data_IF_356124439896
#
_entry.id   IF_356124439896
#
_cell.length_a   1.000
_cell.length_b   1.000
_cell.length_c   1.000
_cell.angle_alpha   90.00
_cell.angle_beta   90.00
_cell.angle_gamma   90.00
#
_symmetry.space_group_name_H-M   'P 1'
#
loop_
_entity.id
_entity.type
_entity.pdbx_description
1 polymer ?
#
# COMPACT_ATOMS: atom_id res chain seq x y z
N UNK A 1 0.86 -10.18 1.68
CA UNK A 1 1.42 -8.50 2.12
C UNK A 1 1.39 -8.66 0.83
N UNK A 2 2.92 -7.79 0.80
CA UNK A 2 2.88 -6.63 -0.72
C UNK A 2 2.89 -7.35 -1.87
N UNK A 3 3.64 -8.28 -2.32
CA UNK A 3 3.25 -8.91 -3.57
C UNK A 3 1.68 -9.46 -3.95
N UNK A 4 1.39 -10.36 -3.10
CA UNK A 4 -0.25 -10.24 -3.46
C UNK A 4 -1.27 -9.07 -3.92
N UNK A 5 -0.67 -8.24 -2.72
CA UNK A 5 -1.60 -6.77 -3.17
C UNK A 5 -1.52 -6.25 -4.45
N UNK A 6 0.01 -5.89 -5.02
CA UNK A 6 0.67 -5.84 -6.25
C UNK A 6 -0.04 -6.21 -7.42
N UNK A 7 -0.16 -7.75 -7.39
CA UNK A 7 -0.92 -8.61 -8.20
C UNK A 7 -2.66 -8.32 -8.28
N UNK A 8 -3.00 -8.12 -7.26
CA UNK A 8 -4.57 -7.70 -7.10
C UNK A 8 -4.76 -6.35 -7.95
N UNK A 9 -3.70 -5.45 -7.44
CA UNK A 9 -3.82 -3.65 -8.42
C UNK A 9 -3.56 -4.00 -9.72
N UNK A 10 -2.71 -4.98 -10.30
CA UNK A 10 -1.77 -4.85 -11.11
C UNK A 10 -3.28 -5.83 -12.53
N UNK A 11 -3.82 -6.77 -11.76
CA UNK A 11 -5.36 -7.28 -12.23
C UNK A 11 -6.07 -6.89 -12.49
N UNK A 12 -6.35 -5.68 -11.24
CA UNK A 12 -7.72 -4.55 -11.56
C UNK A 12 -7.04 -3.62 -12.42
N UNK A 13 -6.53 -2.85 -12.76
CA UNK A 13 -5.50 -2.27 -13.73
C UNK A 13 -5.51 -2.83 -14.98
N UNK A 14 -5.33 -4.21 -15.60
CA UNK A 14 -5.41 -4.67 -16.51
C UNK A 14 -6.68 -5.11 -17.13
N UNK A 15 -7.51 -5.22 -16.08
CA UNK A 15 -9.08 -5.61 -16.16
C UNK A 15 -9.87 -4.87 -16.65
N UNK A 16 -9.55 -3.21 -16.39
CA UNK A 16 -9.94 -1.58 -17.06
C UNK A 16 -9.08 -1.43 -18.40
N UNK A 17 -7.82 -2.48 -18.83
CA UNK A 17 -7.61 -1.99 -20.02
C UNK A 17 -6.43 -1.21 -20.10
N UNK A 18 -5.72 -1.18 -18.66
CA UNK A 18 -4.66 -0.47 -18.64
C UNK A 18 -3.60 -1.43 -19.13
N UNK A 19 -2.43 -1.18 -19.98
CA UNK A 19 -1.01 -1.69 -19.72
C UNK A 19 -0.21 -1.66 -18.32
N UNK A 20 0.39 -2.36 -17.93
CA UNK A 20 0.81 -2.80 -16.25
C UNK A 20 2.12 -3.13 -16.55
N UNK A 21 3.08 -2.58 -15.55
CA UNK A 21 4.45 -3.61 -15.40
C UNK A 21 4.49 -3.36 -13.92
N UNK A 22 4.89 -4.45 -13.20
CA UNK A 22 5.24 -4.99 -12.28
C UNK A 22 6.86 -5.60 -12.23
N UNK A 23 7.64 -4.80 -10.94
CA UNK A 23 8.85 -5.08 -10.42
C UNK A 23 9.11 -5.51 -9.10
N UNK A 24 9.31 -6.46 -9.11
CA UNK A 24 9.61 -6.85 -7.66
C UNK A 24 11.42 -6.52 -6.94
N UNK A 25 11.59 -5.60 -5.98
CA UNK A 25 12.66 -4.99 -5.53
C UNK A 25 12.95 -5.98 -3.91
N UNK A 26 13.68 -7.15 -3.71
CA UNK A 26 14.44 -7.87 -2.65
C UNK A 26 15.67 -7.45 -2.23
N UNK A 27 15.72 -6.54 -0.74
CA UNK A 27 16.69 -6.15 -0.19
C UNK A 27 17.64 -7.48 -0.44
N UNK A 28 19.31 -6.97 -0.20
CA UNK A 28 20.10 -7.79 -0.83
C UNK A 28 20.48 -8.61 1.27
N UNK A 29 19.78 -8.24 1.95
CA UNK A 29 20.32 -9.26 3.31
C UNK A 29 19.17 -10.39 3.52
N UNK A 30 19.29 -11.17 3.37
CA UNK A 30 18.71 -12.88 3.86
C UNK A 30 17.98 -12.62 4.80
N UNK A 31 17.72 -11.63 5.62
CA UNK A 31 17.54 -11.62 7.24
C UNK A 31 16.80 -10.55 7.32
N UNK A 32 15.31 -11.01 7.16
CA UNK A 32 13.71 -9.95 7.34
C UNK A 32 14.39 -8.99 6.39
N UNK A 33 14.86 -8.92 5.04
CA UNK A 33 15.16 -8.10 4.37
C UNK A 33 13.37 -7.59 3.94
N UNK A 34 13.54 -6.02 3.90
CA UNK A 34 12.37 -5.16 3.32
C UNK A 34 12.07 -5.97 1.62
N UNK A 35 10.79 -6.28 1.44
CA UNK A 35 10.33 -6.24 -0.11
C UNK A 35 9.57 -5.13 -0.53
N UNK A 36 9.70 -4.45 -1.60
CA UNK A 36 9.07 -3.82 -2.26
C UNK A 36 8.64 -3.63 -3.63
N UNK A 37 7.60 -3.37 -4.13
CA UNK A 37 7.20 -3.56 -5.51
C UNK A 37 7.16 -2.08 -6.19
N UNK A 38 7.84 -2.30 -7.50
CA UNK A 38 7.15 -1.03 -8.26
C UNK A 38 6.30 -1.36 -9.47
N UNK A 39 4.80 -0.87 -9.55
CA UNK A 39 4.00 -1.14 -10.54
C UNK A 39 3.85 0.42 -11.32
N UNK A 40 3.54 0.35 -12.44
CA UNK A 40 3.63 0.78 -13.37
C UNK A 40 2.01 1.07 -14.30
N UNK A 41 1.25 1.49 -13.84
CA UNK A 41 -0.04 1.18 -14.91
C UNK A 41 -0.49 2.91 -16.16
N UNK A 42 -0.60 2.19 -17.14
CA UNK A 42 -0.08 2.91 -18.26
C UNK A 42 0.82 2.15 -19.12
N UNK A 43 1.05 3.19 -20.47
CA UNK A 43 2.20 2.93 -21.65
C UNK A 43 3.29 3.03 -21.16
N UNK A 44 4.41 2.55 -20.57
CA UNK A 44 6.01 2.81 -20.22
C UNK A 44 6.54 1.50 -20.61
N UNK A 45 7.57 2.14 -21.14
CA UNK A 45 8.83 1.04 -22.09
C UNK A 45 9.59 1.00 -20.78
N UNK A 46 9.55 0.93 -19.34
CA UNK A 46 10.94 0.52 -18.52
C UNK A 46 10.14 0.42 -17.45
N UNK A 47 10.62 -1.10 -16.59
CA UNK A 47 10.34 -1.81 -15.62
C UNK A 47 10.72 -0.92 -14.08
N UNK A 48 11.71 -0.22 -14.19
CA UNK A 48 12.38 0.52 -12.95
C UNK A 48 11.20 2.04 -12.66
N UNK A 49 11.32 2.32 -11.49
CA UNK A 49 10.24 3.54 -11.38
C UNK A 49 11.82 4.61 -10.96
N UNK A 50 11.82 5.81 -11.62
CA UNK A 50 12.78 6.80 -11.52
C UNK A 50 12.45 7.47 -10.01
N UNK A 51 13.54 8.01 -9.49
CA UNK A 51 13.68 8.54 -8.38
C UNK A 51 12.57 9.81 -8.57
N UNK A 52 12.39 9.87 -7.51
CA UNK A 52 11.47 11.36 -7.48
C UNK A 52 10.09 11.29 -8.37
N UNK A 53 9.92 10.01 -8.63
CA UNK A 53 8.35 9.88 -9.90
C UNK A 53 7.40 9.15 -9.76
N UNK A 54 7.45 8.98 -8.28
CA UNK A 54 6.30 8.08 -7.91
C UNK A 54 4.61 8.68 -7.56
N UNK A 55 3.54 8.60 -8.09
CA UNK A 55 2.54 9.41 -7.50
C UNK A 55 1.88 8.92 -6.56
N UNK A 56 2.41 7.26 -5.97
CA UNK A 56 1.73 7.13 -4.86
C UNK A 56 2.88 6.18 -4.24
N UNK A 57 3.32 6.52 -2.81
CA UNK A 57 3.60 5.00 -1.73
C UNK A 57 2.69 4.61 -1.31
N UNK A 58 2.62 3.38 -0.75
CA UNK A 58 1.85 2.31 -0.21
C UNK A 58 2.33 1.70 0.30
N UNK A 59 2.32 2.26 1.99
CA UNK A 59 2.97 0.96 3.11
C UNK A 59 2.41 0.12 4.12
N UNK A 60 2.77 -0.76 4.64
CA UNK A 60 2.51 -1.80 5.52
C UNK A 60 2.57 -1.19 7.15
N UNK A 61 3.76 -0.35 7.14
CA UNK A 61 4.39 -0.06 8.24
C UNK A 61 5.29 0.79 8.63
N UNK A 62 5.24 2.21 9.32
CA UNK A 62 6.01 3.43 9.04
C UNK A 62 7.20 3.67 8.62
N UNK A 63 8.00 2.83 8.89
CA UNK A 63 9.67 2.93 8.74
C UNK A 63 9.87 3.18 7.02
N UNK A 64 9.12 1.61 6.46
CA UNK A 64 9.11 1.68 5.22
C UNK A 64 8.54 2.38 3.96
N UNK A 65 7.65 3.30 4.90
CA UNK A 65 7.54 4.62 3.60
C UNK A 65 8.78 5.48 3.63
N UNK A 66 9.51 5.96 5.03
CA UNK A 66 10.41 6.45 5.14
C UNK A 66 11.84 5.97 4.10
N UNK A 67 11.82 5.03 3.85
CA UNK A 67 12.98 4.15 3.23
C UNK A 67 12.72 3.95 1.36
N UNK A 68 11.65 4.48 1.22
CA UNK A 68 10.94 4.77 0.22
C UNK A 68 10.87 6.19 -0.76
N UNK A 69 11.23 7.05 -0.02
CA UNK A 69 11.10 8.44 -0.36
C UNK A 69 12.03 9.19 -1.19
N UNK A 70 12.60 7.98 -1.43
CA UNK A 70 13.88 8.36 -2.73
C UNK A 70 12.96 8.89 -3.97
N UNK A 71 11.45 7.29 -4.16
CA UNK A 71 11.07 7.57 -4.74
C UNK A 71 10.27 8.55 -4.90
N UNK A 72 9.73 9.53 -3.95
CA UNK A 72 8.51 10.28 -3.83
C UNK A 72 9.42 11.76 -4.28
N UNK A 73 8.21 13.00 -4.89
CA UNK A 73 8.14 14.22 -4.80
C UNK A 73 7.33 14.53 -3.69
N UNK A 74 7.45 15.92 -3.42
CA UNK A 74 6.09 16.59 -2.77
C UNK A 74 4.80 16.15 -2.85
N UNK A 75 4.51 16.07 -4.32
CA UNK A 75 3.19 15.66 -4.94
C UNK A 75 2.55 14.15 -4.59
N UNK A 76 3.93 13.37 -4.04
CA UNK A 76 3.80 11.90 -4.09
C UNK A 76 2.58 11.88 -2.97
N UNK A 77 1.90 10.58 -2.89
CA UNK A 77 0.24 10.37 -1.82
C UNK A 77 1.31 9.31 -1.05
N UNK A 78 1.47 9.83 0.04
CA UNK A 78 1.85 8.90 1.22
C UNK A 78 0.84 7.95 1.82
N UNK A 79 0.62 6.57 1.35
CA UNK A 79 -0.32 6.07 2.23
C UNK A 79 0.19 5.19 3.08
N UNK A 80 0.13 5.39 4.44
CA UNK A 80 0.53 3.89 4.92
C UNK A 80 0.00 3.32 6.25
N UNK A 81 0.14 2.41 6.92
CA UNK A 81 -0.17 1.77 8.53
C UNK A 81 0.53 2.39 9.33
N UNK A 82 -0.15 2.92 10.29
CA UNK A 82 0.97 3.61 11.50
C UNK A 82 1.08 2.39 12.67
N UNK A 83 0.72 1.52 12.22
CA UNK A 83 1.06 0.28 13.40
C UNK A 83 2.44 -0.21 13.10
N UNK A 84 3.46 0.02 13.99
CA UNK A 84 4.50 -0.32 13.61
C UNK A 84 5.19 -2.18 13.46
N UNK A 85 6.03 -2.53 13.13
CA UNK A 85 6.39 -3.78 13.06
C UNK A 85 7.69 -3.96 13.51
N UNK A 86 8.29 -4.01 14.64
CA UNK A 86 9.51 -3.81 15.49
C UNK A 86 9.68 -5.69 15.26
N UNK A 87 11.45 -5.32 14.09
CA UNK A 87 11.94 -6.42 14.18
C UNK A 87 12.31 -7.13 15.34
N UNK A 88 12.40 -8.31 15.37
CA UNK A 88 12.98 -8.99 16.82
C UNK A 88 14.46 -8.99 16.66
N UNK A 89 15.58 -8.63 15.81
CA UNK A 89 16.62 -8.40 16.11
C UNK A 89 17.59 -7.28 15.89
N UNK A 90 16.12 -6.47 16.25
CA UNK A 90 16.63 -5.18 16.33
C UNK A 90 17.22 -4.55 17.56
N UNK A 91 19.05 -3.79 17.35
CA UNK A 91 19.15 -3.05 19.05
C UNK A 91 19.26 -1.67 19.31
N UNK A 92 18.30 -0.95 18.23
CA UNK A 92 18.28 0.16 17.72
C UNK A 92 16.31 0.19 18.10
N UNK A 93 16.52 1.16 19.32
CA UNK A 93 14.50 1.79 19.75
C UNK A 93 13.93 2.07 18.31
N UNK A 94 12.80 2.14 17.88
CA UNK A 94 11.68 1.87 16.91
C UNK A 94 11.77 3.73 16.77
N UNK A 95 11.48 4.39 15.81
CA UNK A 95 11.05 5.68 16.19
C UNK A 95 9.88 5.81 16.32
N UNK A 96 9.80 6.87 17.37
CA UNK A 96 7.97 7.28 17.52
C UNK A 96 7.31 7.48 16.31
N UNK A 97 5.78 6.97 15.46
CA UNK A 97 5.51 6.76 14.51
C UNK A 97 4.82 8.92 14.30
N UNK A 98 4.65 9.15 15.70
CA UNK A 98 4.03 10.68 15.54
C UNK A 98 4.92 11.19 15.11
N UNK A 99 6.27 11.28 15.96
CA UNK A 99 6.92 12.42 15.40
C UNK A 99 7.51 12.12 13.94
N UNK A 100 7.27 10.72 13.20
CA UNK A 100 7.39 10.19 11.90
C UNK A 100 6.43 11.15 10.75
N UNK A 101 5.29 11.07 11.42
CA UNK A 101 4.34 11.34 10.76
C UNK A 101 4.23 13.18 10.67
N UNK A 102 4.55 13.66 11.57
CA UNK A 102 4.98 15.16 11.59
C UNK A 102 5.82 15.46 10.69
N UNK A 103 7.09 14.98 10.76
CA UNK A 103 7.95 15.16 10.21
C UNK A 103 7.99 14.98 8.54
N UNK A 104 6.91 13.95 7.78
CA UNK A 104 6.27 13.61 6.78
C UNK A 104 5.49 14.80 5.82
N UNK A 105 4.27 14.59 7.29
CA UNK A 105 3.20 15.74 7.11
C UNK A 105 4.10 17.25 6.98
N UNK A 106 5.68 17.77 7.13
CA UNK A 106 6.02 19.14 7.32
C UNK A 106 6.63 18.97 5.73
N UNK A 107 6.90 17.74 5.19
CA UNK A 107 8.24 17.79 3.87
C UNK A 107 6.99 17.34 2.29
N UNK A 108 5.93 16.95 2.66
CA UNK A 108 4.68 16.55 1.81
C UNK A 108 3.36 16.84 1.46
N UNK A 109 2.67 16.76 0.65
CA UNK A 109 1.46 17.54 0.59
C UNK A 109 0.72 16.78 0.87
N UNK A 110 0.72 15.56 0.70
CA UNK A 110 -0.65 14.02 0.97
C UNK A 110 0.12 13.24 1.96
N UNK A 111 -0.28 13.23 2.79
CA UNK A 111 0.31 12.06 4.23
C UNK A 111 -1.22 11.71 4.53
N UNK A 112 -1.19 10.06 4.63
CA UNK A 112 -2.41 9.83 4.84
C UNK A 112 -2.01 8.34 6.09
N UNK A 113 -1.98 8.95 7.22
CA UNK A 113 -1.73 7.79 7.99
C UNK A 113 -3.04 7.26 8.22
N UNK A 114 -2.66 5.81 8.31
CA UNK A 114 -3.94 4.82 8.74
C UNK A 114 -3.96 3.98 10.11
N UNK A 115 -4.78 3.87 10.76
CA UNK A 115 -4.90 2.83 11.59
C UNK A 115 -5.83 1.62 11.29
N UNK A 116 -4.64 0.73 10.41
CA UNK A 116 -5.23 0.06 9.22
C UNK A 116 -5.16 -1.55 10.23
N UNK A 117 -4.40 -1.47 11.55
CA UNK A 117 -4.90 -2.47 12.14
C UNK A 117 -6.17 -2.42 12.96
N UNK A 118 -6.56 -1.62 13.49
CA UNK A 118 -7.75 -1.45 14.13
C UNK A 118 -8.79 -1.72 12.78
N UNK A 119 -8.83 -0.77 11.66
CA UNK A 119 -9.82 -1.02 10.79
C UNK A 119 -9.78 -3.05 10.30
N UNK A 120 -8.87 -3.17 10.40
CA UNK A 120 -8.63 -4.83 9.81
C UNK A 120 -9.28 -5.47 10.89
N UNK A 121 -9.08 -5.49 12.29
CA UNK A 121 -9.62 -5.89 13.27
C UNK A 121 -11.34 -5.50 13.36
N UNK A 122 -11.77 -4.51 13.05
CA UNK A 122 -13.38 -4.40 13.01
C UNK A 122 -13.58 -4.60 11.57
N UNK A 123 -13.06 -4.95 10.77
CA UNK A 123 -13.53 -5.64 9.73
C UNK A 123 -13.58 -7.35 10.06
N UNK A 124 -13.04 -8.14 10.70
CA UNK A 124 -12.73 -9.33 11.68
C UNK A 124 -11.49 -10.16 11.31
N UNK A 125 -10.89 -9.35 10.62
CA UNK A 125 -9.44 -10.05 10.97
C UNK A 125 -8.38 -9.05 10.68
N UNK A 126 -7.48 -9.70 11.31
CA UNK A 126 -5.86 -8.49 11.17
C UNK A 126 -4.74 -8.72 10.21
N UNK A 127 -5.42 -10.31 9.78
CA UNK A 127 -4.88 -10.81 8.21
C UNK A 127 -5.12 -9.49 6.87
N UNK A 128 -6.79 -9.00 7.11
CA UNK A 128 -7.18 -8.25 6.32
C UNK A 128 -6.46 -7.20 5.85
N UNK A 129 -5.17 -6.57 6.56
CA UNK A 129 -4.60 -5.16 6.72
C UNK A 129 -4.39 -4.66 4.91
N UNK A 130 -3.75 -5.65 4.48
CA UNK A 130 -3.85 -5.45 3.31
C UNK A 130 -4.76 -4.75 2.12
N UNK A 131 -6.05 -5.55 2.33
CA UNK A 131 -7.17 -5.78 1.84
C UNK A 131 -7.62 -3.75 2.35
N UNK A 132 -7.49 -3.55 3.69
CA UNK A 132 -7.68 -2.29 4.05
C UNK A 132 -7.18 -0.91 3.48
N UNK A 133 -5.83 -1.46 3.36
CA UNK A 133 -4.90 -0.19 2.25
C UNK A 133 -5.22 -0.04 0.86
N UNK A 134 -5.74 -1.37 0.29
CA UNK A 134 -6.04 -1.13 -0.67
C UNK A 134 -7.20 -0.54 -0.88
N UNK A 135 -8.48 -0.35 0.12
CA UNK A 135 -9.45 0.29 0.10
C UNK A 135 -9.41 1.55 -0.10
N UNK A 136 -8.36 2.30 0.88
CA UNK A 136 -7.79 3.49 1.19
C UNK A 136 -7.29 4.14 -0.10
N UNK A 137 -6.45 3.55 -0.82
CA UNK A 137 -5.85 3.45 -2.30
C UNK A 137 -6.85 3.74 -3.24
N UNK A 138 -8.11 3.52 -3.26
CA UNK A 138 -9.22 3.13 -4.41
C UNK A 138 -10.30 4.38 -3.89
N UNK A 139 -9.99 4.95 -2.56
CA UNK A 139 -10.53 6.12 -2.38
C UNK A 139 -10.20 7.55 -2.95
N UNK A 140 -8.91 7.14 -2.86
CA UNK A 140 -8.21 8.49 -4.15
C UNK A 140 -8.85 9.09 -5.45
N UNK A 141 -9.47 10.29 -5.86
CA UNK A 141 -10.45 10.54 -6.91
C UNK A 141 -8.88 10.39 -8.12
N UNK A 142 -7.77 10.59 -7.96
CA UNK A 142 -6.88 10.26 -8.85
C UNK A 142 -6.36 8.70 -9.31
N UNK A 143 -6.63 7.77 -8.30
CA UNK A 143 -6.32 6.51 -8.33
C UNK A 143 -7.05 6.58 -9.62
N UNK A 144 -6.83 5.60 -10.84
CA UNK A 144 -7.00 5.27 -11.92
C UNK A 144 -7.74 4.05 -11.86
N UNK A 145 -7.36 3.01 -10.81
CA UNK A 145 -8.28 1.76 -10.88
C UNK A 145 -9.43 2.35 -9.60
N UNK A 146 -10.95 1.04 -10.17
CA UNK A 146 -12.48 1.71 -9.39
C UNK A 146 -11.89 0.20 -8.28
N UNK A 147 -12.18 0.66 -6.70
CA UNK A 147 -12.62 0.17 -6.17
C UNK A 147 -13.41 -1.48 -6.19
N UNK A 148 -14.22 -1.15 -7.33
CA UNK A 148 -15.22 -2.26 -7.94
C UNK A 148 -13.78 -3.40 -8.66
N UNK A 149 -12.85 -3.02 -9.58
CA UNK A 149 -12.25 -3.63 -10.75
C UNK A 149 -11.54 -4.44 -9.34
N UNK A 150 -11.34 -3.90 -7.98
CA UNK A 150 -9.94 -4.65 -7.29
C UNK A 150 -10.62 -5.23 -5.91
N UNK A 151 -12.28 -5.14 -6.22
CA UNK A 151 -12.56 -6.04 -5.65
C UNK A 151 -12.70 -7.95 -6.30
N UNK A 152 -13.05 -7.64 -7.51
CA UNK A 152 -13.30 -8.66 -8.84
C UNK A 152 -11.88 -9.03 -8.63
N UNK A 153 -10.70 -8.53 -9.08
CA UNK A 153 -9.37 -9.03 -8.59
C UNK A 153 -9.25 -9.99 -7.37
N UNK A 154 -9.36 -9.15 -6.33
CA UNK A 154 -9.16 -9.98 -5.12
C UNK A 154 -10.28 -11.34 -5.28
N UNK A 155 -11.23 -11.18 -5.23
CA UNK A 155 -11.97 -12.70 -5.63
C UNK A 155 -10.97 -13.71 -6.63
N UNK A 156 -10.74 -13.43 -7.53
CA UNK A 156 -9.78 -13.97 -8.46
C UNK A 156 -8.70 -14.76 -7.51
N UNK A 157 -8.10 -13.70 -6.87
CA UNK A 157 -6.75 -14.38 -6.04
C UNK A 157 -7.06 -14.91 -4.87
N UNK A 158 -7.83 -14.74 -4.35
CA UNK A 158 -8.33 -15.49 -2.59
C UNK A 158 -9.66 -16.36 -3.27
N UNK A 159 -9.37 -17.41 -2.02
CA UNK A 159 -10.40 -18.45 -2.01
C UNK A 159 -11.39 -17.74 -1.46
N UNK A 160 -12.72 -18.36 -1.91
CA UNK A 160 -14.26 -17.87 -1.61
C UNK A 160 -14.56 -17.86 -0.31
N UNK A 161 -14.11 -18.72 0.64
CA UNK A 161 -14.40 -18.62 2.01
C UNK A 161 -13.70 -17.13 2.69
N UNK A 162 -12.60 -16.77 1.96
CA UNK A 162 -12.24 -15.42 2.30
C UNK A 162 -12.80 -13.94 1.52
N UNK A 163 -13.34 -14.33 0.64
CA UNK A 163 -13.67 -12.55 0.23
C UNK A 163 -14.89 -12.29 1.09
N UNK A 164 -15.54 -12.28 1.66
CA UNK A 164 -16.71 -11.47 2.78
C UNK A 164 -15.54 -10.65 3.47
N UNK A 165 -14.90 -11.34 3.88
CA UNK A 165 -14.17 -10.80 4.84
C UNK A 165 -13.23 -9.64 4.18
N UNK A 166 -12.60 -9.65 3.26
CA UNK A 166 -11.53 -8.82 2.43
C UNK A 166 -12.67 -7.93 1.58
N UNK A 167 -13.78 -8.05 1.22
CA UNK A 167 -14.34 -7.14 0.21
C UNK A 167 -15.27 -6.21 2.06
N UNK A 168 -15.41 -6.31 3.41
CA UNK A 168 -15.57 -5.48 4.47
C UNK A 168 -13.91 -4.59 4.72
N UNK A 169 -12.94 -5.11 4.43
CA UNK A 169 -11.70 -4.57 4.68
C UNK A 169 -11.69 -3.55 3.95
N UNK A 170 -11.85 -4.11 2.88
CA UNK A 170 -11.45 -3.10 1.42
C UNK A 170 -12.68 -1.84 1.59
N UNK A 171 -13.64 -2.20 2.14
CA UNK A 171 -14.99 -1.01 2.47
C UNK A 171 -14.44 -0.27 3.06
N UNK A 172 -13.90 -0.89 4.52
CA UNK A 172 -13.45 -0.27 6.05
C UNK A 172 -12.39 1.06 5.41
N UNK A 173 -11.35 0.57 4.91
CA UNK A 173 -10.16 1.65 4.30
C UNK A 173 -10.88 2.26 2.84
N UNK A 174 -11.59 2.05 2.39
CA UNK A 174 -12.34 3.27 1.56
C UNK A 174 -12.99 4.24 2.12
N UNK A 175 -13.65 3.86 3.17
CA UNK A 175 -15.02 4.54 4.15
C UNK A 175 -13.96 5.56 4.86
N UNK A 176 -12.68 4.87 5.54
CA UNK A 176 -11.76 5.71 6.42
C UNK A 176 -11.31 7.17 5.18
N UNK A 177 -11.14 6.93 3.81
CA UNK A 177 -10.66 8.11 3.40
C UNK A 177 -11.96 9.64 3.07
N UNK A 178 -12.61 8.26 2.69
CA UNK A 178 -13.99 9.17 1.67
C UNK A 178 -14.99 10.13 3.14
N UNK A 179 -15.10 9.44 4.51
CA UNK A 179 -15.84 9.65 5.87
C UNK A 179 -15.84 10.76 6.10
#
# INVERSE_FOLDING_TARGET
GIIKTSVIIGEAAMNQGFNVVLSEIHGMSQREGSVSTELRIGDFEGSILPDHSADMLLSFEPIEIVRALNKANKDTKLVFNTHPIIPSSGDKPYPNTNNLISILEENYNYVLPIDGNQLAIDAGNIVSLNMVLLGAVTADDNFPISKESVIDAMKNNLKPQFHELNIKAIESGYQWIKG
#
